data_IF_729808870524
#
_entry.id   IF_729808870524
#
_cell.length_a   1.000
_cell.length_b   1.000
_cell.length_c   1.000
_cell.angle_alpha   90.00
_cell.angle_beta   90.00
_cell.angle_gamma   90.00
#
_symmetry.space_group_name_H-M   'P 1'
#
loop_
_entity.id
_entity.type
_entity.pdbx_description
1 polymer ?
#
# COMPACT_ATOMS: atom_id res chain seq x y z
N UNK A 1 48.39 10.33 -3.29
CA UNK A 1 47.56 10.09 -2.48
C UNK A 1 46.45 10.61 -2.33
N UNK A 2 45.40 9.83 -3.27
CA UNK A 2 43.98 10.11 -3.09
C UNK A 2 43.20 9.54 -1.31
N UNK A 3 43.46 11.06 -0.97
CA UNK A 3 42.51 10.81 0.18
C UNK A 3 40.97 10.67 -0.28
N UNK A 4 40.46 9.64 0.39
CA UNK A 4 39.18 9.45 0.49
C UNK A 4 38.28 10.47 1.43
N UNK A 5 37.69 11.38 0.67
CA UNK A 5 36.11 12.41 1.62
C UNK A 5 35.10 11.34 1.26
N UNK A 6 35.16 10.63 2.74
CA UNK A 6 34.12 10.51 3.79
C UNK A 6 33.46 11.87 3.97
N UNK A 7 32.06 12.14 3.02
CA UNK A 7 31.09 13.39 3.58
C UNK A 7 30.56 12.33 4.64
N UNK A 8 30.23 13.63 5.15
CA UNK A 8 29.68 13.39 6.49
C UNK A 8 27.99 13.63 5.93
N UNK A 9 27.22 12.75 6.18
CA UNK A 9 25.55 12.77 5.68
C UNK A 9 25.04 13.38 6.69
N UNK A 10 24.12 14.44 6.11
CA UNK A 10 22.99 14.89 7.31
C UNK A 10 21.59 14.23 6.76
N UNK A 11 20.99 13.71 7.56
CA UNK A 11 19.55 13.76 7.33
C UNK A 11 18.92 15.25 7.46
N UNK A 12 18.10 15.50 6.03
CA UNK A 12 17.24 16.49 6.50
C UNK A 12 15.67 16.32 6.56
N UNK A 13 15.38 14.99 6.35
CA UNK A 13 13.72 14.56 7.02
C UNK A 13 13.43 13.40 7.31
N UNK A 14 12.60 13.05 8.55
CA UNK A 14 12.17 11.78 9.03
C UNK A 14 11.04 11.88 8.86
N UNK A 15 9.97 10.95 8.72
CA UNK A 15 8.86 11.15 8.63
C UNK A 15 8.47 9.20 8.65
N UNK A 16 7.75 9.33 9.62
CA UNK A 16 6.93 7.68 9.74
C UNK A 16 5.69 7.85 9.13
N UNK A 17 5.67 6.27 8.61
CA UNK A 17 4.65 6.41 7.59
C UNK A 17 3.67 6.10 8.01
N UNK A 18 3.97 5.16 9.54
CA UNK A 18 3.03 3.93 9.92
C UNK A 18 3.16 2.65 9.62
N UNK A 19 3.51 2.47 7.89
CA UNK A 19 3.66 1.10 7.77
C UNK A 19 5.01 1.32 6.97
N UNK A 20 5.37 0.03 6.43
CA UNK A 20 7.12 -0.19 5.56
C UNK A 20 6.31 -0.06 4.20
N UNK A 21 7.28 1.22 3.49
CA UNK A 21 6.48 1.05 2.14
C UNK A 21 7.93 0.43 1.63
N UNK A 22 7.04 -0.34 0.23
CA UNK A 22 7.76 -1.49 -0.36
C UNK A 22 8.75 -1.00 -1.74
N UNK A 23 7.47 0.54 -1.67
CA UNK A 23 7.93 1.19 -3.15
C UNK A 23 7.83 2.93 -2.66
N UNK A 24 8.57 3.50 -3.50
CA UNK A 24 8.95 5.46 -3.34
C UNK A 24 8.86 5.85 -4.61
N UNK A 25 8.36 7.14 -4.96
CA UNK A 25 8.68 7.87 -6.21
C UNK A 25 7.94 8.97 -6.07
N UNK A 26 8.75 10.07 -6.59
CA UNK A 26 8.55 10.97 -6.61
C UNK A 26 7.48 11.63 -7.88
N UNK A 27 6.59 12.52 -7.72
CA UNK A 27 5.79 13.18 -8.46
C UNK A 27 6.52 13.61 -10.26
N UNK A 28 6.14 13.01 -11.02
CA UNK A 28 7.02 13.74 -12.40
C UNK A 28 5.84 15.04 -12.89
N UNK A 29 5.06 15.49 -12.34
CA UNK A 29 3.87 16.35 -12.81
C UNK A 29 4.48 17.47 -12.13
N UNK A 30 4.31 18.29 -13.27
CA UNK A 30 4.57 20.01 -13.30
C UNK A 30 3.98 20.76 -11.85
N UNK A 31 4.74 21.47 -11.46
CA UNK A 31 3.72 21.94 -10.18
C UNK A 31 3.62 20.76 -8.72
N UNK A 32 3.81 19.42 -9.21
CA UNK A 32 3.67 18.66 -8.55
C UNK A 32 4.85 17.79 -7.59
N UNK A 33 6.11 18.05 -8.22
CA UNK A 33 7.20 17.41 -7.66
C UNK A 33 7.47 17.25 -6.16
N UNK A 34 6.88 18.31 -5.54
CA UNK A 34 7.15 18.43 -4.28
C UNK A 34 6.58 16.85 -3.27
N UNK A 35 5.54 16.18 -4.18
CA UNK A 35 5.12 14.61 -3.66
C UNK A 35 5.71 13.98 -3.70
N UNK A 36 6.11 13.25 -2.55
CA UNK A 36 6.18 11.81 -2.37
C UNK A 36 5.51 10.86 -2.33
N UNK A 37 4.74 9.42 -3.31
CA UNK A 37 4.11 8.14 -3.08
C UNK A 37 4.90 7.19 -2.76
N UNK A 38 4.45 6.39 -1.19
CA UNK A 38 4.99 5.38 -0.80
C UNK A 38 3.76 4.32 -0.56
N UNK A 39 4.26 3.93 -1.77
CA UNK A 39 3.65 2.56 -2.04
C UNK A 39 3.57 1.51 -1.03
N UNK A 40 2.49 0.58 -0.25
CA UNK A 40 2.70 -0.82 0.34
C UNK A 40 1.34 -1.65 -0.82
N UNK A 41 2.38 -2.89 -0.52
CA UNK A 41 1.93 -4.08 -1.08
C UNK A 41 1.62 -4.92 0.13
N UNK A 42 -0.69 -4.73 -0.05
CA UNK A 42 -0.53 -5.48 1.08
C UNK A 42 -1.21 -7.26 0.58
N UNK A 43 -0.83 -8.61 1.16
CA UNK A 43 -0.72 -9.75 1.12
C UNK A 43 -1.81 -9.87 1.49
N UNK A 44 -3.50 -10.24 0.39
CA UNK A 44 -4.44 -10.88 1.37
C UNK A 44 -4.18 -12.55 1.81
N UNK A 45 -4.67 -12.60 3.00
CA UNK A 45 -4.54 -13.79 3.73
C UNK A 45 -4.76 -14.63 2.79
N UNK A 46 -4.58 -16.03 2.73
CA UNK A 46 -5.61 -17.38 2.32
C UNK A 46 -6.72 -17.27 2.60
N UNK A 47 -7.34 -16.73 3.55
CA UNK A 47 -8.87 -17.00 3.84
C UNK A 47 -9.41 -15.92 3.30
N UNK A 48 -8.63 -14.84 3.02
CA UNK A 48 -9.87 -13.51 1.86
C UNK A 48 -9.60 -13.84 1.02
N UNK A 49 -8.76 -14.88 -0.02
CA UNK A 49 -9.16 -15.06 -1.20
C UNK A 49 -10.30 -16.21 -1.79
N UNK A 50 -10.76 -16.57 -0.82
CA UNK A 50 -12.05 -17.64 -1.12
C UNK A 50 -13.30 -17.36 -1.42
N UNK A 51 -13.99 -15.97 -0.95
CA UNK A 51 -14.54 -14.85 -1.38
C UNK A 51 -15.15 -14.55 -2.92
N UNK A 52 -13.91 -14.51 -3.55
CA UNK A 52 -13.66 -13.88 -4.57
C UNK A 52 -13.83 -14.71 -6.09
N UNK A 53 -14.01 -16.29 -5.70
CA UNK A 53 -14.00 -17.36 -6.89
C UNK A 53 -15.32 -17.39 -7.24
N UNK A 54 -16.52 -16.90 -6.12
CA UNK A 54 -18.22 -17.38 -6.70
C UNK A 54 -19.35 -16.31 -6.76
N UNK A 55 -18.19 -15.60 -7.48
CA UNK A 55 -19.06 -14.14 -8.35
C UNK A 55 -19.52 -14.51 -9.74
N UNK A 56 -18.79 -15.70 -10.57
CA UNK A 56 -18.83 -16.16 -11.82
C UNK A 56 -19.18 -16.90 -12.42
N UNK A 57 -20.52 -17.40 -11.77
CA UNK A 57 -21.29 -18.27 -12.82
C UNK A 57 -22.78 -18.67 -11.88
N UNK A 58 -23.72 -18.08 -12.97
CA UNK A 58 -25.11 -18.03 -12.83
C UNK A 58 -26.29 -17.72 -11.65
N UNK A 59 -27.09 -16.46 -11.96
CA UNK A 59 -28.46 -16.80 -11.96
C UNK A 59 -29.24 -17.03 -10.85
N UNK A 60 -29.99 -16.46 -10.99
CA UNK A 60 -31.49 -16.51 -9.90
C UNK A 60 -31.43 -16.54 -8.31
N UNK A 61 -32.23 -15.63 -7.48
CA UNK A 61 -32.91 -15.68 -6.45
C UNK A 61 -32.42 -15.93 -5.39
N UNK A 62 -32.13 -15.51 -4.08
CA UNK A 62 -33.78 -14.92 -3.46
C UNK A 62 -33.49 -15.07 -2.02
N UNK A 63 -33.50 -13.96 -1.48
CA UNK A 63 -34.05 -13.53 0.52
C UNK A 63 -33.38 -14.44 1.34
N UNK A 64 -32.57 -13.81 2.27
CA UNK A 64 -32.39 -14.50 3.93
C UNK A 64 -32.14 -13.46 4.61
N UNK A 65 -33.23 -12.69 5.00
CA UNK A 65 -32.27 -11.85 6.44
C UNK A 65 -32.51 -12.47 7.54
N UNK A 66 -31.80 -12.24 8.28
CA UNK A 66 -31.71 -12.33 10.10
C UNK A 66 -30.10 -12.06 10.54
N UNK A 67 -29.83 -11.65 11.54
CA UNK A 67 -30.43 -10.79 12.56
C UNK A 67 -29.23 -10.31 13.81
N UNK A 68 -29.34 -9.29 14.04
CA UNK A 68 -28.77 -8.64 15.64
C UNK A 68 -28.40 -10.21 16.28
N UNK A 69 -27.12 -9.72 17.19
CA UNK A 69 -27.11 -10.58 18.60
C UNK A 69 -25.90 -9.96 19.38
N UNK A 70 -26.27 -9.57 20.28
CA UNK A 70 -25.85 -8.48 21.70
C UNK A 70 -24.60 -7.95 21.81
#
# INVERSE_FOLDING_TARGET
>A
MAGSHAGTLRVLQAVDTELTADSVEWCPVEGYQHLLACGTYQLRAPRDQVHDREGEATGAGEEGLLTSGA
#
